data_IF_393212242947
#
_entry.id   IF_393212242947
#
_cell.length_a   1.000
_cell.length_b   1.000
_cell.length_c   1.000
_cell.angle_alpha   90.00
_cell.angle_beta   90.00
_cell.angle_gamma   90.00
#
_symmetry.space_group_name_H-M   'P 1'
#
loop_
_entity.id
_entity.type
_entity.pdbx_description
1 polymer ?
#
# COMPACT_ATOMS: atom_id res chain seq x y z
N UNK A 1 -5.87 0.62 0.95
CA UNK A 1 -5.99 0.99 -0.04
C UNK A 1 -6.49 2.13 -1.15
N UNK A 2 -5.45 3.69 -1.24
CA UNK A 2 -5.92 4.85 -2.01
C UNK A 2 -5.75 5.22 -2.97
N UNK A 3 -6.32 6.02 -3.71
CA UNK A 3 -6.11 6.89 -5.31
C UNK A 3 -7.42 7.08 -5.83
N UNK A 4 -7.21 7.68 -6.92
CA UNK A 4 -8.50 8.15 -7.73
C UNK A 4 -9.80 7.52 -7.50
N UNK A 5 -10.67 7.66 -8.31
CA UNK A 5 -11.78 6.76 -9.08
C UNK A 5 -11.22 6.12 -9.98
N UNK A 6 -12.01 4.72 -10.46
CA UNK A 6 -11.94 4.03 -11.40
C UNK A 6 -9.93 3.78 -11.43
N UNK A 7 -9.37 3.80 -10.73
CA UNK A 7 -8.05 3.29 -11.23
C UNK A 7 -7.93 1.72 -10.72
N UNK A 8 -8.69 1.73 -9.82
CA UNK A 8 -8.57 0.18 -9.72
C UNK A 8 -8.18 -1.15 -8.70
N UNK A 9 -8.43 -0.30 -7.75
CA UNK A 9 -8.29 -0.31 -5.98
C UNK A 9 -8.66 -1.64 -5.88
N UNK A 10 -10.26 -1.60 -6.21
CA UNK A 10 -10.97 -2.91 -5.71
C UNK A 10 -10.90 -4.06 -6.45
N UNK A 11 -10.51 -3.90 -7.46
CA UNK A 11 -10.03 -4.90 -9.02
C UNK A 11 -8.86 -5.65 -8.48
N UNK A 12 -7.81 -4.87 -7.84
CA UNK A 12 -6.63 -5.23 -6.97
C UNK A 12 -7.11 -5.97 -6.03
N UNK A 13 -7.21 -5.69 -4.83
CA UNK A 13 -7.74 -6.06 -3.90
C UNK A 13 -8.64 -7.62 -4.38
N UNK A 14 -9.86 -7.39 -5.26
CA UNK A 14 -10.46 -8.96 -5.50
C UNK A 14 -9.32 -9.57 -6.02
N UNK A 15 -9.20 -9.09 -7.39
CA UNK A 15 -7.71 -10.36 -7.68
C UNK A 15 -6.55 -10.94 -6.91
N UNK A 16 -6.01 -10.41 -5.88
CA UNK A 16 -5.58 -10.54 -4.60
C UNK A 16 -5.90 -11.85 -3.86
N UNK A 17 -7.31 -11.51 -3.76
CA UNK A 17 -8.18 -12.68 -2.56
C UNK A 17 -9.06 -13.53 -2.84
N UNK A 18 -9.45 -13.02 -3.78
CA UNK A 18 -10.71 -14.21 -5.27
C UNK A 18 -9.79 -14.93 -6.62
N UNK A 19 -8.52 -13.91 -6.66
CA UNK A 19 -8.23 -14.36 -8.26
C UNK A 19 -9.36 -14.44 -9.02
N UNK A 20 -10.10 -13.24 -9.40
CA UNK A 20 -11.38 -13.04 -9.86
C UNK A 20 -11.31 -11.19 -10.39
N UNK A 21 -11.22 -11.22 -11.59
CA UNK A 21 -12.09 -9.59 -11.89
C UNK A 21 -13.03 -9.70 -12.30
N UNK A 22 -13.61 -8.42 -12.67
CA UNK A 22 -15.09 -7.87 -12.25
C UNK A 22 -15.08 -6.73 -13.35
N UNK A 23 -15.34 -6.65 -14.82
CA UNK A 23 -14.99 -5.55 -15.69
C UNK A 23 -15.98 -4.48 -15.26
N UNK A 24 -17.11 -4.68 -15.36
CA UNK A 24 -18.79 -3.85 -14.28
C UNK A 24 -18.29 -3.58 -13.12
N UNK A 25 -17.34 -3.39 -12.31
CA UNK A 25 -17.83 -3.24 -11.19
C UNK A 25 -18.26 -1.80 -11.16
N UNK A 26 -19.34 -2.09 -9.67
CA UNK A 26 -19.69 -0.30 -9.96
C UNK A 26 -18.84 0.12 -8.90
N UNK A 27 -18.87 1.42 -9.08
CA UNK A 27 -18.34 2.45 -7.84
C UNK A 27 -18.02 2.14 -6.42
N UNK A 28 -17.11 1.60 -5.68
CA UNK A 28 -17.08 1.34 -4.10
C UNK A 28 -17.79 2.66 -3.48
N UNK A 29 -18.68 2.56 -2.63
CA UNK A 29 -19.13 3.46 -1.84
C UNK A 29 -18.53 3.26 -0.60
N UNK A 30 -17.77 3.79 0.43
CA UNK A 30 -17.90 3.77 1.46
C UNK A 30 -16.21 2.95 1.54
N UNK A 31 -16.19 2.45 2.86
CA UNK A 31 -14.97 1.32 2.40
C UNK A 31 -15.19 -0.43 3.02
N UNK A 32 -14.46 -1.05 2.38
CA UNK A 32 -14.92 -2.29 2.79
C UNK A 32 -13.78 -3.05 3.61
N UNK A 33 -13.31 -4.11 4.30
CA UNK A 33 -12.17 -4.44 5.41
C UNK A 33 -12.47 -6.03 4.67
N UNK A 34 -10.94 -6.57 4.59
CA UNK A 34 -10.96 -7.98 3.67
C UNK A 34 -9.57 -8.48 4.82
N UNK A 35 -9.58 -9.76 4.96
CA UNK A 35 -8.40 -10.31 5.96
C UNK A 35 -8.00 -11.46 5.04
N UNK A 36 -6.57 -11.43 4.70
CA UNK A 36 -5.61 -12.55 4.27
C UNK A 36 -4.34 -12.92 4.85
N UNK A 37 -4.01 -14.02 5.24
CA UNK A 37 -3.07 -14.41 6.08
C UNK A 37 -1.87 -15.17 4.36
N UNK A 38 -0.74 -14.27 4.63
CA UNK A 38 0.23 -14.19 3.98
C UNK A 38 1.72 -15.08 4.44
N UNK A 39 1.96 -15.99 4.36
CA UNK A 39 3.40 -16.63 4.49
C UNK A 39 4.58 -15.96 3.81
N UNK A 40 5.57 -15.43 4.70
CA UNK A 40 6.99 -14.71 4.48
C UNK A 40 7.75 -15.74 5.20
N UNK A 41 8.85 -15.25 4.78
CA UNK A 41 10.29 -15.71 5.19
C UNK A 41 10.68 -16.14 6.60
N UNK A 42 9.70 -14.81 7.54
CA UNK A 42 9.73 -15.00 8.81
C UNK A 42 8.80 -14.96 9.39
N UNK A 43 7.77 -15.83 8.91
CA UNK A 43 6.40 -16.34 9.53
C UNK A 43 5.43 -15.53 8.77
N UNK A 44 4.17 -15.99 9.09
CA UNK A 44 2.70 -15.70 8.24
C UNK A 44 2.38 -14.13 9.01
N UNK A 45 1.99 -13.42 8.15
CA UNK A 45 1.67 -11.93 8.28
C UNK A 45 -0.06 -12.08 7.60
N UNK A 46 -0.80 -11.47 8.96
CA UNK A 46 -1.98 -11.16 8.44
C UNK A 46 -2.16 -9.75 7.88
N UNK A 47 -2.41 -9.69 6.40
CA UNK A 47 -2.97 -8.50 5.88
C UNK A 47 -4.53 -8.16 6.06
N UNK A 48 -4.38 -7.03 6.70
CA UNK A 48 -6.42 -6.30 6.84
C UNK A 48 -5.85 -5.11 6.39
N UNK A 49 -6.74 -5.42 5.18
CA UNK A 49 -6.63 -4.33 3.40
C UNK A 49 -8.25 -4.04 4.03
N UNK A 50 -7.91 -2.57 3.41
CA UNK A 50 -9.12 -1.93 3.75
C UNK A 50 -9.13 -0.93 2.40
N UNK A 51 -10.24 -1.52 1.39
CA UNK A 51 -10.80 -1.12 0.12
C UNK A 51 -11.33 0.30 0.12
N UNK A 52 -11.01 1.49 -0.20
CA UNK A 52 -11.80 3.16 0.38
C UNK A 52 -12.03 3.30 -1.27
N UNK A 53 -13.06 4.06 -1.36
CA UNK A 53 -13.79 4.84 -2.46
C UNK A 53 -12.97 5.98 -2.92
N UNK A 54 -12.71 5.35 -4.21
CA UNK A 54 -11.80 6.53 -4.42
C UNK A 54 -12.33 8.19 -4.99
N UNK A 55 -13.61 8.27 -4.91
CA UNK A 55 -14.47 9.53 -4.99
C UNK A 55 -13.28 10.52 -3.85
N UNK A 56 -13.31 11.75 -4.44
CA UNK A 56 -12.85 13.58 -3.81
C UNK A 56 -13.56 13.10 -2.78
N UNK A 57 -15.01 13.11 -2.26
CA UNK A 57 -15.94 13.07 -1.51
C UNK A 57 -15.83 12.59 -0.32
N UNK A 58 -14.84 11.10 -0.11
CA UNK A 58 -14.58 10.38 0.57
C UNK A 58 -13.20 10.16 1.37
N UNK A 59 -12.82 11.39 1.04
CA UNK A 59 -11.20 11.91 1.09
C UNK A 59 -11.52 11.90 2.63
N UNK A 60 -12.71 12.75 3.59
CA UNK A 60 -12.65 13.22 4.57
C UNK A 60 -12.45 12.04 5.62
N UNK A 61 -12.97 10.72 4.76
CA UNK A 61 -12.82 9.25 5.72
C UNK A 61 -11.44 8.78 5.76
N UNK A 62 -10.66 9.32 5.14
CA UNK A 62 -9.05 8.82 5.21
C UNK A 62 -8.83 8.55 6.33
N UNK A 63 -8.89 9.41 7.13
CA UNK A 63 -8.32 9.68 8.53
C UNK A 63 -8.82 8.33 9.68
N UNK A 64 -10.19 8.07 9.41
CA UNK A 64 -10.59 6.75 10.17
C UNK A 64 -9.78 5.66 9.65
N UNK A 65 -9.67 5.38 8.65
CA UNK A 65 -8.82 4.03 7.66
C UNK A 65 -7.11 3.75 8.08
N UNK A 66 -6.85 5.29 8.47
CA UNK A 66 -5.39 5.28 8.11
C UNK A 66 -4.77 5.17 9.04
N UNK A 67 -5.14 5.79 10.61
CA UNK A 67 -4.67 6.41 11.71
C UNK A 67 -3.94 5.19 12.42
N UNK A 68 -3.96 3.53 12.04
CA UNK A 68 -3.29 2.92 12.65
C UNK A 68 -2.35 1.85 11.54
N UNK A 69 -2.59 2.30 10.04
CA UNK A 69 -1.96 1.53 9.19
C UNK A 69 -0.51 1.84 9.12
N UNK A 70 -0.25 0.21 9.11
CA UNK A 70 1.23 -0.13 8.76
C UNK A 70 1.81 -0.07 7.59
N UNK A 71 1.19 0.02 6.86
CA UNK A 71 0.80 0.31 5.19
C UNK A 71 -0.19 1.04 4.74
N UNK A 72 0.29 2.06 3.32
CA UNK A 72 -0.47 2.21 2.43
C UNK A 72 -0.25 2.31 0.91
N UNK A 73 -1.00 1.99 -0.01
CA UNK A 73 -1.03 1.16 -1.40
C UNK A 73 -1.75 2.26 -2.02
N UNK A 74 -0.76 3.41 -2.63
CA UNK A 74 -1.08 4.33 -3.38
C UNK A 74 -1.36 3.90 -5.07
N UNK A 75 -2.68 3.82 -5.49
CA UNK A 75 -2.88 3.20 -7.14
C UNK A 75 -3.43 4.40 -7.62
N UNK A 76 -2.32 4.48 -8.89
CA UNK A 76 -2.86 5.18 -10.11
C UNK A 76 -3.18 4.53 -11.36
N UNK A 77 -3.90 4.83 -12.21
CA UNK A 77 -3.90 4.32 -13.65
C UNK A 77 -2.94 4.86 -14.57
N UNK A 78 -2.22 3.91 -15.19
CA UNK A 78 -1.16 3.90 -16.25
C UNK A 78 -1.47 4.78 -17.86
N UNK A 79 -2.93 4.22 -17.73
CA UNK A 79 -3.66 4.89 -18.45
C UNK A 79 -3.66 6.32 -18.70
N UNK A 80 -4.14 7.03 -17.37
CA UNK A 80 -4.54 8.37 -17.51
C UNK A 80 -3.23 9.21 -16.32
N UNK A 81 -2.74 9.99 -16.99
CA UNK A 81 -1.94 11.32 -16.58
C UNK A 81 -2.05 11.75 -15.75
N UNK A 82 -3.92 12.35 -15.60
CA UNK A 82 -4.30 12.90 -14.35
C UNK A 82 -4.39 11.72 -13.22
N UNK A 83 -4.51 10.77 -13.68
CA UNK A 83 -4.52 9.36 -12.23
C UNK A 83 -3.27 9.53 -11.60
N UNK A 84 -1.91 9.89 -12.20
CA UNK A 84 -0.63 9.86 -11.87
C UNK A 84 -0.21 11.30 -11.24
N UNK A 85 -1.12 12.48 -11.05
CA UNK A 85 -1.21 13.63 -10.93
C UNK A 85 -2.30 13.23 -9.23
N UNK A 86 -3.01 12.72 -9.25
CA UNK A 86 -3.95 12.41 -8.48
C UNK A 86 -2.98 11.39 -7.06
N UNK A 87 -2.44 10.59 -7.83
CA UNK A 87 -1.70 10.22 -7.03
C UNK A 87 -1.02 10.74 -6.02
N UNK A 88 -0.11 11.74 -6.63
CA UNK A 88 0.84 12.41 -5.44
C UNK A 88 0.27 13.51 -4.27
N UNK A 89 -1.04 14.24 -4.38
CA UNK A 89 -2.25 14.47 -3.78
C UNK A 89 -2.94 13.33 -3.00
N UNK A 90 -3.08 12.01 -2.94
CA UNK A 90 -3.28 10.72 -2.15
C UNK A 90 -2.14 10.76 -1.15
N UNK A 91 -0.89 11.09 -1.75
CA UNK A 91 0.57 10.66 -0.50
C UNK A 91 0.39 11.28 -0.16
N UNK A 92 0.24 12.72 -0.16
CA UNK A 92 0.03 13.94 1.13
C UNK A 92 -0.77 13.92 2.06
N UNK A 93 -2.09 13.69 1.13
CA UNK A 93 -3.22 13.39 2.60
C UNK A 93 -2.70 12.16 3.25
N UNK A 94 -2.47 11.16 2.79
CA UNK A 94 -1.83 9.98 3.64
C UNK A 94 -1.26 10.22 4.31
N UNK A 95 0.06 10.82 4.53
CA UNK A 95 1.23 11.23 5.07
C UNK A 95 1.09 12.05 6.24
N UNK A 96 -0.22 13.09 5.90
CA UNK A 96 -1.02 13.77 7.20
C UNK A 96 -1.55 12.92 8.48
N UNK A 97 -1.93 11.68 7.78
CA UNK A 97 -3.10 10.64 8.44
C UNK A 97 -2.56 9.14 9.30
N UNK A 98 -0.88 8.79 8.50
CA UNK A 98 -0.83 7.64 8.94
C UNK A 98 0.48 7.78 10.09
N UNK A 99 1.04 7.13 11.10
CA UNK A 99 2.04 7.26 11.89
C UNK A 99 3.54 7.48 10.82
N UNK A 100 4.40 8.06 11.45
CA UNK A 100 5.53 8.16 10.65
C UNK A 100 6.63 7.15 10.65
N UNK A 101 6.27 5.93 10.97
CA UNK A 101 6.36 4.48 10.45
C UNK A 101 5.98 3.40 8.67
N UNK A 102 4.83 4.48 8.97
CA UNK A 102 3.78 3.86 7.62
C UNK A 102 4.78 3.72 6.65
N UNK A 103 5.07 2.49 5.82
CA UNK A 103 4.93 2.36 4.47
C UNK A 103 4.06 2.65 3.57
N UNK A 104 4.82 3.36 2.50
CA UNK A 104 3.59 3.87 1.49
C UNK A 104 4.46 3.59 0.11
N UNK A 105 3.70 2.26 -0.09
CA UNK A 105 3.91 1.89 -1.70
C UNK A 105 2.92 2.39 -2.51
N UNK A 106 3.46 2.64 -3.72
CA UNK A 106 2.91 3.09 -5.00
C UNK A 106 3.06 2.55 -6.37
N UNK A 107 1.48 2.52 -6.90
CA UNK A 107 1.34 1.22 -7.65
C UNK A 107 0.81 1.86 -8.83
N UNK A 108 1.24 1.96 -10.40
CA UNK A 108 0.66 1.86 -11.65
C UNK A 108 0.23 0.67 -11.65
N UNK A 109 -1.29 0.65 -12.00
CA UNK A 109 -2.36 -0.22 -12.45
C UNK A 109 -2.68 0.07 -14.04
N UNK A 110 -3.02 -1.41 -14.61
CA UNK A 110 -3.51 -1.77 -15.58
C UNK A 110 -2.28 -1.46 -16.78
N UNK A 111 -1.12 -2.22 -16.14
CA UNK A 111 -0.56 -2.83 -17.17
C UNK A 111 -0.95 -3.25 -18.59
N UNK A 112 -1.59 -4.09 -18.84
CA UNK A 112 -2.40 -4.28 -19.85
C UNK A 112 -2.89 -3.41 -20.95
N UNK A 113 -2.85 -2.30 -20.97
CA UNK A 113 -3.36 -1.44 -21.59
C UNK A 113 -2.15 -0.50 -21.90
N UNK A 114 -2.61 0.44 -23.43
CA UNK A 114 -1.49 1.02 -23.91
C UNK A 114 -1.60 2.20 -22.35
N UNK A 115 -0.19 2.92 -21.51
CA UNK A 115 0.07 3.67 -20.71
C UNK A 115 0.18 5.17 -21.52
N UNK A 116 -0.05 6.12 -20.88
CA UNK A 116 0.02 7.73 -21.11
C UNK A 116 0.94 8.13 -20.53
N UNK A 117 0.98 7.01 -18.97
CA UNK A 117 2.27 7.16 -18.04
C UNK A 117 3.37 6.03 -18.28
N UNK A 118 4.30 6.74 -18.87
CA UNK A 118 5.45 5.76 -19.43
C UNK A 118 5.88 5.25 -17.94
N UNK A 119 6.13 3.79 -17.43
CA UNK A 119 6.99 3.55 -16.63
C UNK A 119 7.97 3.83 -16.18
N UNK A 120 9.05 4.62 -16.74
CA UNK A 120 10.32 5.05 -16.62
C UNK A 120 10.15 6.71 -15.90
N UNK A 121 8.56 7.19 -16.48
CA UNK A 121 8.43 8.64 -16.04
C UNK A 121 7.89 8.65 -14.37
N UNK A 122 7.43 7.26 -14.16
CA UNK A 122 6.87 6.78 -13.02
C UNK A 122 8.02 6.52 -11.85
N UNK A 123 9.16 5.66 -12.67
CA UNK A 123 10.08 5.20 -11.27
C UNK A 123 11.08 6.14 -11.08
N UNK A 124 11.09 7.34 -12.04
CA UNK A 124 11.86 8.50 -12.27
C UNK A 124 11.22 9.45 -10.85
N UNK A 125 10.08 9.70 -10.91
CA UNK A 125 9.42 10.39 -10.16
C UNK A 125 9.16 9.79 -8.55
N UNK A 126 9.52 8.47 -8.56
CA UNK A 126 9.35 7.35 -7.35
C UNK A 126 10.58 7.87 -6.80
N UNK A 127 11.62 7.65 -7.45
CA UNK A 127 12.98 7.63 -6.89
C UNK A 127 13.61 9.08 -6.19
N UNK A 128 13.12 9.53 -6.90
CA UNK A 128 13.17 11.33 -6.32
C UNK A 128 12.88 11.72 -5.51
N UNK A 129 11.12 10.93 -4.64
CA UNK A 129 10.92 11.49 -4.02
C UNK A 129 10.81 10.45 -2.91
N UNK A 130 11.80 9.46 -2.76
CA UNK A 130 11.96 8.43 -2.31
C UNK A 130 10.67 7.43 -1.98
N UNK A 131 10.15 6.73 -3.01
CA UNK A 131 8.38 6.07 -2.70
C UNK A 131 8.80 4.63 -3.49
N UNK A 132 8.83 3.28 -2.98
CA UNK A 132 8.79 2.42 -3.31
C UNK A 132 7.21 2.28 -4.91
N UNK A 133 8.11 2.38 -6.06
CA UNK A 133 7.10 1.76 -7.33
C UNK A 133 7.23 0.46 -7.71
N UNK A 134 5.68 0.01 -7.96
CA UNK A 134 5.49 -1.47 -9.02
C UNK A 134 4.12 -1.18 -9.61
N UNK A 135 4.26 -1.90 -10.81
CA UNK A 135 3.70 -2.25 -11.59
C UNK A 135 2.28 -3.21 -12.03
N UNK A 136 1.01 -3.31 -11.74
CA UNK A 136 0.68 -4.81 -11.50
C UNK A 136 -0.44 -4.40 -12.54
N UNK A 137 -1.26 -5.43 -13.39
CA UNK A 137 -2.52 -5.80 -14.03
C UNK A 137 -3.48 -6.74 -13.01
N UNK A 138 -4.25 -5.68 -12.72
CA UNK A 138 -5.60 -6.36 -11.62
C UNK A 138 -6.41 -7.66 -12.84
N UNK A 139 -6.49 -6.86 -14.14
CA UNK A 139 -7.32 -7.91 -15.14
C UNK A 139 -6.29 -9.06 -15.22
N UNK A 140 -5.30 -9.17 -15.69
CA UNK A 140 -4.48 -10.23 -15.86
C UNK A 140 -3.68 -10.96 -14.82
N UNK A 141 -3.62 -10.63 -13.60
CA UNK A 141 -3.04 -10.62 -11.90
C UNK A 141 -1.74 -10.61 -12.26
N UNK A 142 -1.13 -10.25 -13.20
CA UNK A 142 0.42 -9.41 -12.86
C UNK A 142 0.74 -8.49 -12.07
N UNK A 143 1.64 -9.21 -11.41
CA UNK A 143 2.64 -8.35 -10.43
C UNK A 143 1.72 -8.26 -8.94
N UNK A 144 0.23 -8.98 -8.97
CA UNK A 144 -0.79 -8.50 -8.11
C UNK A 144 0.28 -9.61 -6.57
N UNK A 145 0.00 -10.43 -6.76
CA UNK A 145 0.81 -11.36 -5.53
C UNK A 145 2.16 -11.06 -5.24
N UNK A 146 2.92 -10.64 -5.83
CA UNK A 146 4.10 -10.00 -5.61
C UNK A 146 3.75 -8.60 -4.79
N UNK A 147 3.09 -7.65 -5.36
CA UNK A 147 2.71 -6.58 -4.75
C UNK A 147 2.16 -6.73 -3.31
N UNK A 148 1.55 -7.51 -2.96
CA UNK A 148 1.62 -7.64 -2.05
C UNK A 148 2.07 -8.60 -0.66
N UNK A 149 2.99 -9.82 -1.30
CA UNK A 149 4.17 -10.72 -0.72
C UNK A 149 5.01 -9.17 -0.53
N UNK A 150 5.32 -8.67 -1.08
CA UNK A 150 6.39 -7.49 -1.02
C UNK A 150 5.68 -6.82 0.16
N UNK A 151 4.68 -6.18 0.24
CA UNK A 151 4.12 -5.30 1.32
C UNK A 151 4.17 -6.09 2.97
N UNK A 152 3.82 -7.03 3.02
CA UNK A 152 3.71 -7.84 4.13
C UNK A 152 5.24 -8.58 4.76
N UNK A 153 6.34 -8.47 3.64
CA UNK A 153 7.64 -8.33 4.07
C UNK A 153 8.10 -6.83 4.71
N UNK A 154 7.87 -5.79 4.09
CA UNK A 154 8.23 -4.81 4.54
C UNK A 154 7.70 -4.56 6.24
N UNK A 155 6.21 -4.74 5.91
CA UNK A 155 5.65 -4.85 7.62
C UNK A 155 6.77 -5.60 8.16
N UNK A 156 6.68 -6.97 7.89
CA UNK A 156 7.42 -8.01 8.85
C UNK A 156 9.00 -6.99 9.46
N UNK A 157 9.64 -6.87 8.22
CA UNK A 157 11.09 -6.40 8.54
C UNK A 157 11.18 -5.44 9.77
N UNK A 158 10.16 -3.96 9.37
CA UNK A 158 9.93 -3.34 10.20
C UNK A 158 10.30 -3.79 11.64
N UNK A 159 9.09 -4.91 11.95
CA UNK A 159 8.87 -5.37 13.22
C UNK A 159 10.05 -6.01 14.16
N UNK A 160 10.76 -6.44 13.01
CA UNK A 160 11.86 -7.22 13.69
C UNK A 160 13.25 -6.14 14.08
N UNK A 161 12.94 -4.85 13.55
CA UNK A 161 14.27 -3.97 13.78
C UNK A 161 13.64 -3.93 14.93
N UNK A 162 15.36 -3.91 16.42
CA UNK A 162 14.88 -3.89 17.58
C UNK A 162 14.58 -1.94 17.81
N UNK A 163 13.71 -1.59 18.35
CA UNK A 163 13.82 -0.23 18.47
C UNK A 163 14.92 0.00 19.80
N UNK A 164 15.07 1.60 19.55
CA UNK A 164 15.62 2.25 20.40
C UNK A 164 15.90 1.87 21.79
N UNK A 165 14.06 1.47 22.15
CA UNK A 165 13.79 1.62 23.91
C UNK A 165 14.48 -0.18 24.08
N UNK A 166 13.95 -1.25 22.88
CA UNK A 166 14.49 -2.59 23.25
C UNK A 166 15.82 -2.31 23.49
N UNK A 167 17.03 -1.68 22.68
CA UNK A 167 18.02 -1.40 23.43
C UNK A 167 18.62 -0.76 24.54
N UNK A 168 17.74 0.35 25.08
CA UNK A 168 17.80 0.49 26.28
C UNK A 168 17.91 -0.32 27.38
N UNK A 169 16.88 -1.21 27.22
CA UNK A 169 16.13 -2.18 28.36
C UNK A 169 17.25 -3.13 28.36
N UNK A 170 18.16 -3.36 27.32
CA UNK A 170 18.99 -4.58 27.51
C UNK A 170 20.30 -4.01 27.81
N UNK A 171 20.48 -2.70 28.12
CA UNK A 171 21.98 -2.15 28.18
C UNK A 171 21.44 -1.42 29.89
N UNK A 172 20.34 -1.34 30.69
CA UNK A 172 20.54 -1.59 31.85
C UNK A 172 20.23 -2.78 32.68
N UNK A 173 20.27 -3.71 32.14
CA UNK A 173 20.04 -4.66 32.78
C UNK A 173 21.17 -5.25 33.04
N UNK A 174 22.20 -4.93 32.11
CA UNK A 174 23.89 -5.59 32.29
C UNK A 174 24.21 -4.51 33.76
N UNK A 175 24.32 -3.94 34.59
CA UNK A 175 24.69 -3.27 35.40
C UNK A 175 24.12 -3.44 36.86
N UNK A 176 23.65 -5.04 37.31
CA UNK A 176 23.71 -5.65 38.55
C UNK A 176 23.99 -7.01 38.58
N UNK A 177 25.44 -7.06 38.49
CA UNK A 177 26.20 -8.47 39.14
C UNK A 177 27.67 -8.01 38.63
N UNK A 178 28.25 -6.97 40.04
CA UNK A 178 29.58 -7.32 40.87
C UNK A 178 29.07 -7.00 42.25
N UNK A 179 28.75 -8.27 42.92
CA UNK A 179 29.50 -8.08 44.28
C UNK A 179 29.30 -9.98 44.29
#
# INVERSE_FOLDING_TARGET
>A
IVGDSAVGKTSIIMRFHRNAFFPDHQATVGASFISKTIETKHGNVVLNTWDTAGQEKYRSLVPMYSRNASAAIVVFDLNKEESFEGMKLWIEEVQKNVPEDCIIVTVGNKTDLPSEVSTSKACNWAKENRFEMTFVSAKTGDGINELFQYVAELIQSKRTQPTMETINQLTTNDNLKCC
#
